data_IF_098163125589
#
_entry.id   IF_098163125589
#
_cell.length_a   1.000
_cell.length_b   1.000
_cell.length_c   1.000
_cell.angle_alpha   90.00
_cell.angle_beta   90.00
_cell.angle_gamma   90.00
#
_symmetry.space_group_name_H-M   'P 1'
#
loop_
_entity.id
_entity.type
_entity.pdbx_description
1 polymer ?
#
# COMPACT_ATOMS: atom_id res chain seq x y z
N UNK A 1 1.05 4.51 -0.66
CA UNK A 1 0.84 5.53 0.31
C UNK A 1 2.05 6.76 0.36
N UNK A 2 3.70 6.11 -0.06
CA UNK A 2 4.66 6.75 0.27
C UNK A 2 4.84 8.07 -0.61
N UNK A 3 4.14 8.59 -1.69
CA UNK A 3 3.97 9.45 -1.90
C UNK A 3 3.29 10.89 -2.03
N UNK A 4 1.94 10.09 -1.28
CA UNK A 4 0.93 11.53 -0.89
C UNK A 4 1.81 11.94 0.71
N UNK A 5 2.62 11.05 1.03
CA UNK A 5 3.00 11.31 2.64
C UNK A 5 4.05 12.34 2.53
N UNK A 6 4.86 12.37 1.42
CA UNK A 6 5.57 13.14 0.89
C UNK A 6 5.78 14.27 0.47
N UNK A 7 4.31 14.26 -0.19
CA UNK A 7 3.76 15.73 -1.18
C UNK A 7 3.13 16.04 0.44
N UNK A 8 2.19 15.69 1.42
CA UNK A 8 2.23 16.17 2.52
C UNK A 8 3.02 16.92 3.36
N UNK A 9 3.95 16.34 3.17
CA UNK A 9 5.62 16.55 3.85
C UNK A 9 5.69 18.00 3.55
N UNK A 10 6.06 17.77 2.05
CA UNK A 10 6.69 18.74 1.24
C UNK A 10 5.91 20.38 1.49
N UNK A 11 4.37 20.12 1.44
CA UNK A 11 3.40 21.16 1.21
C UNK A 11 2.48 21.52 2.34
N UNK A 12 2.44 20.93 3.16
CA UNK A 12 1.82 21.11 4.28
C UNK A 12 1.59 22.47 5.00
N UNK A 13 2.37 23.00 4.86
CA UNK A 13 2.34 24.84 5.35
C UNK A 13 2.28 25.48 3.92
N UNK A 14 1.86 25.40 2.67
CA UNK A 14 1.16 25.88 2.36
C UNK A 14 -0.07 25.31 1.25
N UNK A 15 -0.48 24.13 1.81
CA UNK A 15 -1.94 23.60 1.74
C UNK A 15 -2.13 22.77 2.55
N UNK A 16 -3.80 22.92 3.26
CA UNK A 16 -4.72 21.71 3.42
C UNK A 16 -4.64 20.56 2.70
N UNK A 17 -4.95 19.58 3.69
CA UNK A 17 -4.98 18.22 3.03
C UNK A 17 -5.89 17.43 3.89
N UNK A 18 -6.48 16.47 3.38
CA UNK A 18 -7.91 15.79 3.84
C UNK A 18 -7.56 14.23 3.00
N UNK A 19 -7.34 13.24 3.92
CA UNK A 19 -7.92 12.06 3.25
C UNK A 19 -9.23 11.79 3.27
N UNK A 20 -10.06 11.04 2.64
CA UNK A 20 -11.65 10.96 2.96
C UNK A 20 -11.68 9.10 2.77
N UNK A 21 -11.77 8.24 3.72
CA UNK A 21 -12.47 7.37 3.75
C UNK A 21 -13.69 6.72 3.37
N UNK A 22 -13.81 6.49 2.25
CA UNK A 22 -15.25 6.15 1.96
C UNK A 22 -15.42 4.50 1.84
N UNK A 23 -16.67 4.11 1.10
CA UNK A 23 -16.99 2.42 0.58
C UNK A 23 -15.88 1.72 0.40
N UNK A 24 -15.64 0.32 0.59
CA UNK A 24 -14.27 -0.44 0.43
C UNK A 24 -14.76 -1.21 -1.11
N UNK A 25 -13.66 -1.03 -1.69
CA UNK A 25 -13.30 -1.36 -3.92
C UNK A 25 -13.55 -2.72 -3.36
N UNK A 26 -13.47 -3.50 -2.33
CA UNK A 26 -13.06 -4.90 -2.28
C UNK A 26 -13.06 -5.28 -1.16
N UNK A 27 -14.37 -5.62 -0.72
CA UNK A 27 -15.12 -6.47 0.41
C UNK A 27 -14.89 -7.81 0.28
N UNK A 28 -14.61 -8.52 1.52
CA UNK A 28 -14.75 -9.73 1.45
C UNK A 28 -16.38 -10.44 1.09
N UNK A 29 -16.93 -9.98 1.47
CA UNK A 29 -18.36 -10.47 1.35
C UNK A 29 -19.08 -10.15 -0.24
N UNK A 30 -17.81 -9.31 -1.03
CA UNK A 30 -18.43 -9.55 -2.39
C UNK A 30 -16.96 -9.73 -3.20
N UNK A 31 -16.51 -8.97 -4.16
CA UNK A 31 -15.26 -9.27 -4.61
C UNK A 31 -13.84 -8.84 -3.72
N UNK A 32 -12.87 -10.13 -2.97
CA UNK A 32 -11.93 -10.02 -2.80
C UNK A 32 -10.76 -9.95 -3.06
N UNK A 33 -9.73 -9.11 -3.53
CA UNK A 33 -8.36 -9.00 -4.46
C UNK A 33 -7.00 -10.38 -3.15
N UNK A 34 -6.49 -10.78 -4.24
CA UNK A 34 -5.54 -11.82 -3.80
C UNK A 34 -4.23 -10.39 -2.61
N UNK A 35 -4.36 -9.99 -3.48
CA UNK A 35 -3.27 -8.74 -2.94
C UNK A 35 -3.85 -8.34 -1.03
N UNK A 36 -4.64 -8.41 -0.92
CA UNK A 36 -5.43 -7.81 0.13
C UNK A 36 -5.95 -9.30 0.87
N UNK A 37 -5.61 -10.06 1.14
CA UNK A 37 -5.31 -11.23 1.43
C UNK A 37 -3.89 -11.54 2.17
N UNK A 38 -2.94 -11.33 1.06
CA UNK A 38 -1.76 -11.08 1.88
C UNK A 38 -1.40 -10.20 2.61
N UNK A 39 -1.67 -8.45 2.35
CA UNK A 39 -1.94 -7.73 3.53
C UNK A 39 -2.57 -7.95 4.45
N UNK A 40 -3.35 -8.72 4.59
CA UNK A 40 -4.45 -9.04 5.74
C UNK A 40 -5.50 -8.12 5.72
N UNK A 41 -5.55 -7.12 4.82
CA UNK A 41 -6.54 -6.00 4.40
C UNK A 41 -7.93 -6.81 4.44
N UNK A 42 -8.84 -7.55 5.01
CA UNK A 42 -10.13 -8.43 4.54
C UNK A 42 -10.69 -7.74 5.29
N UNK A 43 -11.92 -6.58 4.73
CA UNK A 43 -12.98 -6.32 5.67
C UNK A 43 -14.01 -6.63 4.96
N UNK A 44 -15.16 -6.59 5.33
CA UNK A 44 -16.78 -6.96 4.60
C UNK A 44 -17.03 -5.25 4.38
N UNK A 45 -17.76 -4.75 3.81
CA UNK A 45 -18.76 -4.38 3.37
C UNK A 45 -19.15 -3.52 4.66
N UNK A 46 -18.44 -2.39 5.34
CA UNK A 46 -19.31 -1.53 6.35
C UNK A 46 -20.93 -1.48 6.54
N UNK A 47 -21.88 -1.45 7.01
CA UNK A 47 -22.88 -1.61 7.45
C UNK A 47 -23.24 -0.56 8.87
N UNK A 48 -22.35 -0.16 9.24
CA UNK A 48 -22.85 1.17 10.60
C UNK A 48 -21.72 1.50 10.27
N UNK A 49 -21.80 3.34 10.32
CA UNK A 49 -20.74 4.10 10.63
C UNK A 49 -19.19 4.07 11.61
N UNK A 50 -19.62 3.29 13.01
CA UNK A 50 -18.89 2.31 13.71
C UNK A 50 -17.96 1.46 13.04
N UNK A 51 -18.50 0.60 12.00
CA UNK A 51 -17.44 -0.30 11.19
C UNK A 51 -16.98 0.38 10.46
N UNK A 52 -17.90 1.21 9.71
CA UNK A 52 -16.45 2.08 8.87
C UNK A 52 -15.59 3.06 9.76
N UNK A 53 -15.50 3.77 10.83
CA UNK A 53 -14.61 4.02 11.62
C UNK A 53 -13.57 3.41 12.11
N UNK A 54 -13.85 2.13 12.26
CA UNK A 54 -13.37 1.27 13.56
C UNK A 54 -12.40 0.43 11.99
N UNK A 55 -12.78 0.30 10.54
CA UNK A 55 -11.74 -0.11 9.51
C UNK A 55 -10.86 1.33 8.81
N UNK A 56 -11.31 1.98 8.78
CA UNK A 56 -10.68 3.69 8.95
C UNK A 56 -9.21 3.64 10.35
N UNK A 57 -9.82 3.45 11.08
CA UNK A 57 -8.43 3.14 12.22
C UNK A 57 -7.65 2.21 12.49
N UNK A 58 -8.14 1.34 11.82
CA UNK A 58 -6.99 -0.05 11.58
C UNK A 58 -6.05 0.43 10.49
N UNK A 59 -6.41 1.47 9.33
CA UNK A 59 -5.36 1.58 7.93
C UNK A 59 -4.70 2.99 8.71
N UNK A 60 -5.06 3.61 9.51
CA UNK A 60 -4.20 4.80 10.07
C UNK A 60 -3.25 4.59 11.46
N UNK A 61 -4.08 3.32 12.00
CA UNK A 61 -2.81 2.51 12.52
C UNK A 61 -1.72 1.81 12.25
N UNK A 62 -2.19 1.16 11.22
CA UNK A 62 -0.78 -0.23 10.33
C UNK A 62 0.21 0.86 9.93
N UNK A 63 -0.80 1.95 8.82
CA UNK A 63 0.22 2.10 8.16
C UNK A 63 0.89 4.22 8.53
N UNK A 64 0.17 4.16 9.94
CA UNK A 64 0.98 5.06 10.56
C UNK A 64 0.80 6.81 10.04
N UNK A 65 -0.72 6.46 9.78
CA UNK A 65 -0.99 7.20 8.32
C UNK A 65 -0.93 8.85 9.18
N UNK A 66 -0.27 9.61 8.36
CA UNK A 66 0.49 10.74 9.16
C UNK A 66 -0.83 12.31 8.89
N UNK A 67 -1.70 11.74 7.92
CA UNK A 67 -2.40 13.41 7.17
C UNK A 67 -3.73 13.04 7.73
N UNK A 68 -4.30 14.88 7.60
CA UNK A 68 -5.98 14.23 8.45
C UNK A 68 -6.79 13.49 7.53
N UNK A 69 -7.64 12.96 8.56
CA UNK A 69 -8.16 11.63 7.60
C UNK A 69 -9.53 11.74 8.42
N UNK A 70 -10.93 12.23 7.16
CA UNK A 70 -11.89 12.12 7.49
C UNK A 70 -12.43 10.39 7.31
N UNK A 71 -13.72 10.34 7.54
CA UNK A 71 -14.50 9.13 7.25
C UNK A 71 -16.14 9.91 6.81
N UNK A 72 -16.33 9.12 5.17
CA UNK A 72 -17.74 9.32 4.58
C UNK A 72 -19.06 8.64 5.55
N UNK A 73 -19.87 9.24 5.30
CA UNK A 73 -21.16 8.68 6.11
C UNK A 73 -21.83 7.66 5.35
N UNK A 74 -22.64 6.67 6.24
CA UNK A 74 -23.19 5.67 5.29
C UNK A 74 -24.17 5.72 3.86
N UNK A 75 -24.48 7.26 3.68
CA UNK A 75 -24.65 7.64 2.77
C UNK A 75 -24.02 7.57 1.39
N UNK A 76 -22.84 7.74 1.93
CA UNK A 76 -21.50 7.98 1.21
C UNK A 76 -21.89 9.18 -0.06
N UNK A 77 -22.15 10.35 0.95
CA UNK A 77 -22.63 11.99 0.49
C UNK A 77 -20.85 11.96 -0.56
N UNK A 78 -20.13 12.03 0.18
CA UNK A 78 -18.25 12.19 -0.58
C UNK A 78 -17.94 11.50 -1.97
N UNK A 79 -18.62 10.07 -1.35
CA UNK A 79 -17.92 9.17 -2.79
C UNK A 79 -18.79 9.51 -3.89
N UNK A 80 -20.05 9.77 -3.80
CA UNK A 80 -20.85 10.28 -4.87
C UNK A 80 -20.41 11.63 -5.24
N UNK A 81 -20.77 12.91 -4.76
CA UNK A 81 -20.17 14.19 -4.96
C UNK A 81 -19.11 14.15 -5.73
N UNK A 82 -18.01 13.48 -5.49
CA UNK A 82 -16.45 13.28 -6.07
C UNK A 82 -16.33 12.27 -6.79
N UNK A 83 -17.40 11.40 -7.30
CA UNK A 83 -17.04 9.92 -7.45
C UNK A 83 -16.12 9.50 -7.23
N UNK A 84 -15.35 9.31 -5.71
CA UNK A 84 -14.17 8.95 -5.19
C UNK A 84 -13.66 7.56 -5.95
N UNK A 85 -15.10 6.31 -5.63
CA UNK A 85 -14.80 5.36 -6.14
C UNK A 85 -13.59 5.11 -7.11
N UNK A 86 -12.86 4.19 -7.26
CA UNK A 86 -12.66 3.16 -5.77
C UNK A 86 -11.13 3.96 -4.99
N UNK A 87 -10.48 5.30 -5.49
CA UNK A 87 -9.71 5.94 -4.98
C UNK A 87 -9.71 7.06 -6.07
N UNK A 88 -9.63 8.44 -5.52
CA UNK A 88 -9.57 9.80 -6.47
C UNK A 88 -8.93 10.39 -5.99
N UNK A 89 -7.74 11.78 -6.51
CA UNK A 89 -7.19 12.72 -6.14
C UNK A 89 -7.90 13.96 -6.67
N UNK A 90 -8.32 15.04 -5.61
CA UNK A 90 -8.52 16.32 -6.03
C UNK A 90 -7.45 17.60 -5.00
N UNK A 91 -7.90 18.74 -6.29
CA UNK A 91 -7.05 19.51 -5.80
C UNK A 91 -8.12 20.34 -5.76
N UNK A 92 -8.49 21.12 -4.42
CA UNK A 92 -9.95 22.38 -4.23
C UNK A 92 -9.15 23.47 -4.25
N UNK A 93 -9.35 25.06 -5.37
CA UNK A 93 -8.55 25.91 -4.33
C UNK A 93 -9.00 27.01 -3.43
N UNK A 94 -8.40 28.02 -3.72
CA UNK A 94 -9.09 29.02 -2.22
C UNK A 94 -10.06 29.82 -2.78
N UNK A 95 -10.74 29.36 -3.87
CA UNK A 95 -12.50 30.24 -4.09
C UNK A 95 -13.44 28.85 -4.31
N UNK A 96 -12.87 27.99 -3.74
CA UNK A 96 -13.82 26.23 -3.39
C UNK A 96 -14.18 25.72 -5.06
N UNK A 97 -13.30 25.88 -5.80
CA UNK A 97 -13.35 25.33 -7.53
C UNK A 97 -12.08 24.19 -7.60
N UNK A 98 -12.95 23.20 -8.19
CA UNK A 98 -12.25 22.29 -8.45
C UNK A 98 -10.82 22.51 -9.21
N UNK A 99 -9.53 22.67 -8.73
CA UNK A 99 -8.38 23.06 -10.34
C UNK A 99 -7.78 21.51 -10.33
N UNK A 100 -8.04 20.68 -9.93
CA UNK A 100 -7.56 19.13 -10.52
C UNK A 100 -8.61 18.21 -10.05
N UNK A 101 -8.71 17.42 -10.74
CA UNK A 101 -9.65 16.35 -11.00
C UNK A 101 -9.18 14.83 -11.30
N UNK A 102 -8.61 14.06 -10.49
CA UNK A 102 -7.34 12.64 -10.86
C UNK A 102 -8.71 11.78 -11.58
N UNK A 103 -7.93 10.92 -12.36
CA UNK A 103 -8.56 9.71 -12.63
C UNK A 103 -9.42 8.64 -11.78
N UNK A 104 -9.70 7.64 -12.26
CA UNK A 104 -10.17 6.37 -11.56
C UNK A 104 -9.30 6.26 -11.12
N UNK A 105 -9.02 5.40 -10.24
CA UNK A 105 -7.60 4.66 -9.41
C UNK A 105 -8.28 3.09 -9.77
N UNK A 106 -7.02 2.32 -9.20
CA UNK A 106 -6.04 2.05 -9.28
C UNK A 106 -5.13 3.00 -10.36
N UNK A 107 -5.48 2.51 -11.45
CA UNK A 107 -4.74 3.08 -12.88
C UNK A 107 -4.53 4.37 -12.98
N UNK A 108 -5.58 5.39 -12.37
CA UNK A 108 -5.21 6.54 -12.75
C UNK A 108 -5.23 7.35 -11.39
N UNK A 109 -4.68 6.49 -10.58
CA UNK A 109 -3.81 7.12 -9.25
C UNK A 109 -2.52 7.82 -9.87
N UNK A 110 -2.82 9.43 -9.73
CA UNK A 110 -1.41 9.75 -10.01
C UNK A 110 -0.74 10.92 -8.96
N UNK A 111 -0.23 10.68 -7.87
CA UNK A 111 0.31 11.98 -6.85
C UNK A 111 1.28 12.87 -7.69
N UNK A 112 2.31 12.19 -8.72
CA UNK A 112 2.93 13.17 -9.13
C UNK A 112 1.99 13.97 -10.22
N UNK A 113 0.37 14.13 -10.53
CA UNK A 113 0.07 15.22 -11.17
C UNK A 113 -0.29 16.58 -9.97
N UNK A 114 -0.55 15.99 -9.12
CA UNK A 114 -0.98 16.60 -7.76
C UNK A 114 0.14 17.54 -7.55
N UNK A 115 1.31 16.76 -7.54
CA UNK A 115 2.61 17.51 -6.77
C UNK A 115 2.89 18.52 -7.64
N UNK A 116 3.07 17.72 -9.49
CA UNK A 116 3.44 19.32 -10.58
C UNK A 116 2.34 20.36 -10.19
N UNK A 117 1.48 20.15 -9.72
CA UNK A 117 0.53 21.36 -9.63
C UNK A 117 0.53 21.78 -8.05
N UNK A 118 0.90 21.47 -7.23
CA UNK A 118 1.42 22.18 -6.17
C UNK A 118 3.15 23.06 -6.55
N UNK A 119 3.70 22.74 -7.11
CA UNK A 119 5.51 22.70 -7.19
C UNK A 119 4.73 24.27 -8.34
N UNK A 120 4.15 23.77 -9.13
CA UNK A 120 3.69 25.29 -10.16
C UNK A 120 3.28 26.32 -9.50
N UNK A 121 2.48 26.06 -8.19
CA UNK A 121 1.62 27.25 -7.61
C UNK A 121 2.96 27.62 -6.22
N UNK A 122 3.11 26.76 -5.21
CA UNK A 122 4.15 27.23 -4.36
C UNK A 122 5.82 26.95 -4.57
N UNK A 123 6.30 26.40 -5.95
CA UNK A 123 7.41 26.36 -6.14
C UNK A 123 7.58 24.85 -5.88
N UNK A 124 8.75 24.14 -6.33
CA UNK A 124 9.35 22.88 -6.37
C UNK A 124 10.13 22.54 -5.20
N UNK A 125 9.37 22.15 -4.48
CA UNK A 125 9.98 21.41 -2.63
C UNK A 125 10.61 20.73 -3.28
N UNK A 126 11.81 19.83 -3.16
CA UNK A 126 12.79 18.66 -2.89
C UNK A 126 12.91 17.73 -1.75
N UNK A 127 12.32 16.42 -1.91
CA UNK A 127 13.42 16.03 -0.76
C UNK A 127 14.03 15.23 -1.59
N UNK A 128 15.25 15.12 -0.87
CA UNK A 128 16.28 14.05 -1.63
C UNK A 128 15.67 12.76 -1.76
N UNK A 129 15.26 11.56 -1.88
CA UNK A 129 15.16 10.36 -2.37
C UNK A 129 16.08 9.73 -1.08
N UNK A 130 15.31 8.77 0.02
CA UNK A 130 15.97 7.98 0.61
C UNK A 130 16.37 6.73 -0.64
N UNK A 131 17.83 6.88 -0.52
CA UNK A 131 18.40 5.60 -1.47
C UNK A 131 17.56 4.23 -1.12
N UNK A 132 17.60 3.91 -2.12
CA UNK A 132 16.98 2.35 -2.37
C UNK A 132 17.56 1.32 -1.53
N UNK A 133 16.65 1.14 -0.80
CA UNK A 133 17.09 -0.36 0.02
C UNK A 133 16.92 -1.63 -1.35
N UNK A 134 18.47 -1.42 -1.44
CA UNK A 134 18.83 -2.84 -2.20
C UNK A 134 18.76 -3.68 -0.74
N UNK A 135 18.34 -4.94 -0.27
CA UNK A 135 18.34 -5.73 0.44
C UNK A 135 19.55 -6.50 -0.24
N UNK A 136 20.93 -6.70 -0.07
CA UNK A 136 21.75 -7.79 -0.63
C UNK A 136 21.10 -9.12 -0.31
N UNK A 137 21.09 -9.82 -1.13
CA UNK A 137 20.71 -11.38 -1.19
C UNK A 137 21.68 -11.98 -0.75
N UNK A 138 21.47 -12.71 0.44
CA UNK A 138 22.14 -13.06 1.26
C UNK A 138 22.89 -14.45 0.13
N UNK A 139 23.93 -14.81 0.47
CA UNK A 139 24.86 -15.40 -0.87
C UNK A 139 24.84 -16.46 0.30
N UNK A 140 24.35 -17.90 0.36
CA UNK A 140 24.40 -18.76 1.05
C UNK A 140 25.97 -19.54 0.63
N UNK A 141 27.28 -19.44 1.45
CA UNK A 141 28.37 -20.59 1.47
C UNK A 141 28.03 -21.71 1.85
N UNK A 142 28.61 -22.96 1.31
CA UNK A 142 28.82 -24.66 1.78
C UNK A 142 29.75 -24.54 2.90
N UNK A 143 29.38 -25.15 4.08
CA UNK A 143 29.86 -25.88 5.11
C UNK A 143 30.66 -27.30 4.40
N UNK A 144 31.56 -27.32 4.68
CA UNK A 144 33.01 -28.17 4.33
C UNK A 144 33.01 -29.02 6.21
N UNK A 145 32.35 -30.04 5.85
CA UNK A 145 32.56 -30.56 6.94
C UNK A 145 34.40 -31.78 6.40
N UNK A 146 35.13 -31.86 6.87
CA UNK A 146 35.88 -32.55 7.00
C UNK A 146 36.26 -33.48 7.96
N UNK A 147 36.17 -34.69 8.27
CA UNK A 147 37.21 -35.61 9.19
C UNK A 147 37.08 -37.39 8.82
N UNK A 148 37.91 -38.07 8.51
CA UNK A 148 38.34 -38.58 8.51
C UNK A 148 37.42 -40.44 8.69
N UNK A 149 38.07 -41.15 7.90
CA UNK A 149 37.46 -42.98 7.86
C UNK A 149 38.05 -43.22 8.64
N UNK A 150 38.15 -44.97 8.94
CA UNK A 150 38.82 -45.66 8.48
C UNK A 150 38.34 -46.93 8.03
N UNK A 151 39.71 -47.32 7.20
CA UNK A 151 39.64 -48.62 6.22
C UNK A 151 39.26 -49.99 7.33
N UNK A 152 38.98 -51.28 6.96
CA UNK A 152 39.08 -52.32 5.99
C UNK A 152 38.02 -53.19 5.75
N UNK A 153 38.40 -53.83 4.17
CA UNK A 153 37.81 -55.41 3.91
C UNK A 153 36.42 -56.12 3.77
N UNK A 154 36.58 -56.80 2.69
CA UNK A 154 36.29 -58.03 2.32
C UNK A 154 34.89 -57.74 1.59
N UNK A 155 34.40 -58.25 0.14
CA UNK A 155 33.86 -58.67 -1.19
C UNK A 155 33.51 -60.32 -0.83
N UNK A 156 33.02 -60.81 -1.34
CA UNK A 156 31.92 -60.75 -2.47
C UNK A 156 30.50 -62.13 -1.83
N UNK A 157 29.27 -61.78 -2.00
CA UNK A 157 28.34 -62.66 -3.04
C UNK A 157 27.25 -62.87 -3.20
N UNK A 158 26.21 -62.59 -4.21
CA UNK A 158 25.79 -63.48 -4.59
C UNK A 158 23.71 -63.09 -4.43
N UNK A 159 23.47 -63.16 -5.77
CA UNK A 159 21.81 -63.44 -5.78
C UNK A 159 20.58 -62.96 -5.12
N UNK A 160 20.07 -62.09 -6.29
CA UNK A 160 18.79 -62.94 -7.43
C UNK A 160 17.37 -62.24 -6.88
N UNK A 161 16.41 -61.55 -7.38
CA UNK A 161 14.89 -61.57 -7.63
C UNK A 161 14.23 -61.92 -6.03
N UNK A 162 12.49 -61.58 -6.49
CA UNK A 162 11.69 -60.71 -6.07
C UNK A 162 10.81 -61.42 -5.46
N UNK A 163 9.81 -60.52 -4.29
CA UNK A 163 8.24 -60.59 -4.77
C UNK A 163 7.86 -59.36 -3.96
#
# INVERSE_FOLDING_TARGET
MGDIVQIYNDYKDHADFLTVYVREAHPTDEWQMKSNVKDDVCYAQPKTLEQRVAIAKDFTARYKFPLPFGVDDMSNAADSAYAAWPERLYIIDETGHIAYRGGMGPFNYKPAEVRDWLAAKYGALKHEEPATSATPMAAASPTTGSATAPSTMNSPSTARSPK
#
